data_IF_129846049269
#
_entry.id   IF_129846049269
#
_cell.length_a   1.000
_cell.length_b   1.000
_cell.length_c   1.000
_cell.angle_alpha   90.00
_cell.angle_beta   90.00
_cell.angle_gamma   90.00
#
_symmetry.space_group_name_H-M   'P 1'
#
loop_
_entity.id
_entity.type
_entity.pdbx_description
1 polymer ?
#
# COMPACT_ATOMS: atom_id res chain seq x y z
N UNK A 1 -17.83 -32.95 -24.54
CA UNK A 1 -17.44 -32.63 -22.89
C UNK A 1 -17.35 -31.63 -23.66
N UNK A 2 -18.74 -30.67 -22.35
CA UNK A 2 -18.75 -28.91 -23.10
C UNK A 2 -17.59 -28.80 -21.79
N UNK A 3 -16.33 -27.57 -22.61
CA UNK A 3 -15.61 -27.11 -21.61
C UNK A 3 -16.06 -26.27 -20.47
N UNK A 4 -16.19 -26.78 -19.26
CA UNK A 4 -16.42 -25.26 -18.65
C UNK A 4 -16.38 -23.92 -18.51
N UNK A 5 -16.69 -22.90 -19.09
CA UNK A 5 -16.45 -21.52 -19.46
C UNK A 5 -15.45 -21.02 -18.54
N UNK A 6 -14.57 -20.40 -18.91
CA UNK A 6 -13.89 -19.38 -18.50
C UNK A 6 -14.81 -18.44 -17.48
N UNK A 7 -15.03 -18.71 -16.25
CA UNK A 7 -16.01 -17.53 -15.66
C UNK A 7 -15.14 -16.45 -14.31
N UNK A 8 -15.21 -15.04 -13.96
CA UNK A 8 -14.73 -14.42 -12.93
C UNK A 8 -16.03 -14.23 -11.98
N UNK A 9 -15.25 -15.05 -10.89
CA UNK A 9 -16.45 -15.14 -9.54
C UNK A 9 -15.51 -14.82 -8.26
N UNK A 10 -16.74 -14.95 -7.00
CA UNK A 10 -16.29 -14.39 -6.08
C UNK A 10 -15.42 -15.41 -5.41
N UNK A 11 -14.38 -15.73 -4.38
CA UNK A 11 -13.80 -15.89 -3.54
C UNK A 11 -14.41 -16.72 -2.38
N UNK A 12 -14.73 -18.40 -2.42
CA UNK A 12 -15.15 -18.63 -1.41
C UNK A 12 -14.00 -19.33 -0.43
N UNK A 13 -14.46 -19.82 0.60
CA UNK A 13 -13.70 -20.57 1.66
C UNK A 13 -12.68 -21.79 1.14
N UNK A 14 -14.24 -22.51 0.31
CA UNK A 14 -13.53 -24.20 -0.45
C UNK A 14 -12.24 -23.90 -1.00
N UNK A 15 -11.83 -22.77 -1.75
CA UNK A 15 -10.85 -22.37 -2.51
C UNK A 15 -9.34 -22.40 -1.99
N UNK A 16 -9.50 -22.61 -0.66
CA UNK A 16 -8.30 -22.09 -0.11
C UNK A 16 -7.22 -23.35 -0.69
N UNK A 17 -7.25 -24.34 -1.11
CA UNK A 17 -6.37 -25.04 -1.94
C UNK A 17 -5.91 -24.92 -2.85
N UNK A 18 -6.71 -24.19 -4.23
CA UNK A 18 -6.17 -23.54 -4.55
C UNK A 18 -5.36 -22.68 -5.24
N UNK A 19 -5.70 -21.71 -3.82
CA UNK A 19 -4.81 -20.25 -3.43
C UNK A 19 -3.55 -20.70 -2.90
N UNK A 20 -3.31 -21.40 -2.11
CA UNK A 20 -2.18 -22.44 -2.03
C UNK A 20 -1.21 -22.41 -2.97
N UNK A 21 -1.74 -23.33 -3.76
CA UNK A 21 -1.11 -23.88 -5.12
C UNK A 21 -0.37 -22.59 -5.70
N UNK A 22 -1.72 -21.60 -6.03
CA UNK A 22 -1.03 -20.55 -6.77
C UNK A 22 -0.59 -19.33 -5.86
N UNK A 23 -0.29 -19.65 -4.53
CA UNK A 23 0.95 -18.68 -4.05
C UNK A 23 2.32 -19.82 -3.82
N UNK A 24 2.56 -21.25 -4.04
CA UNK A 24 3.36 -21.92 -3.57
C UNK A 24 4.72 -21.14 -4.67
N UNK A 25 4.44 -20.89 -5.36
CA UNK A 25 5.93 -19.95 -6.33
C UNK A 25 5.31 -19.27 -6.50
N UNK A 26 5.23 -18.19 -5.61
CA UNK A 26 5.56 -16.71 -5.31
C UNK A 26 6.49 -16.36 -4.27
N UNK A 27 7.27 -15.89 -4.47
CA UNK A 27 8.58 -15.44 -4.01
C UNK A 27 9.34 -16.71 -2.88
N UNK A 28 9.40 -17.73 -3.94
CA UNK A 28 9.63 -19.16 -3.22
C UNK A 28 8.43 -19.38 -2.23
N UNK A 29 7.54 -19.30 -2.18
CA UNK A 29 6.63 -20.07 -1.24
C UNK A 29 6.56 -18.97 -0.07
N UNK A 30 6.67 -17.94 -0.09
CA UNK A 30 7.08 -16.91 0.76
C UNK A 30 5.50 -15.91 0.85
N UNK A 31 4.66 -16.22 -0.12
CA UNK A 31 3.74 -15.37 -0.02
C UNK A 31 2.23 -14.96 1.17
N UNK A 32 2.06 -13.56 0.72
CA UNK A 32 1.06 -13.88 2.53
C UNK A 32 -0.16 -13.97 1.81
N UNK A 33 -0.61 -13.92 0.48
CA UNK A 33 -2.13 -14.31 0.56
C UNK A 33 -2.70 -15.48 1.49
N UNK A 34 -2.14 -16.64 1.53
CA UNK A 34 -2.34 -17.43 2.37
C UNK A 34 -2.94 -17.07 3.71
N UNK A 35 -2.02 -16.18 4.65
CA UNK A 35 -2.02 -15.37 5.93
C UNK A 35 -3.85 -14.57 5.89
N UNK A 36 -3.59 -13.85 5.09
CA UNK A 36 -5.07 -12.76 4.80
C UNK A 36 -6.16 -12.81 4.18
N UNK A 37 -6.05 -13.85 3.89
CA UNK A 37 -7.02 -14.70 2.75
C UNK A 37 -8.64 -14.49 3.48
N UNK A 38 -8.47 -15.21 4.96
CA UNK A 38 -9.55 -15.44 5.63
C UNK A 38 -9.99 -14.14 6.11
N UNK A 39 -9.04 -13.13 6.16
CA UNK A 39 -9.79 -11.85 6.71
C UNK A 39 -10.19 -11.04 5.40
N UNK A 40 -9.68 -11.14 4.26
CA UNK A 40 -10.84 -10.45 3.04
C UNK A 40 -12.14 -11.26 2.93
N UNK A 41 -12.25 -12.38 3.19
CA UNK A 41 -13.50 -13.03 3.03
C UNK A 41 -14.58 -12.60 4.28
N UNK A 42 -13.63 -12.01 5.27
CA UNK A 42 -14.66 -11.64 6.36
C UNK A 42 -14.90 -10.00 6.40
N UNK A 43 -14.66 -9.39 5.58
CA UNK A 43 -14.02 -8.55 5.82
C UNK A 43 -15.39 -7.25 4.61
N UNK A 44 -16.43 -6.63 4.88
CA UNK A 44 -17.63 -6.14 4.02
C UNK A 44 -16.82 -5.21 2.82
N UNK A 45 -15.54 -4.12 3.38
CA UNK A 45 -15.07 -3.67 2.34
C UNK A 45 -13.85 -4.20 1.22
N UNK A 46 -13.91 -5.74 1.35
CA UNK A 46 -13.32 -6.21 0.64
C UNK A 46 -13.99 -7.36 -0.50
N UNK A 47 -13.18 -6.98 -2.04
CA UNK A 47 -14.18 -7.46 -2.90
C UNK A 47 -13.29 -8.69 -3.38
N UNK A 48 -13.35 -9.39 -3.14
CA UNK A 48 -12.23 -10.55 -3.46
C UNK A 48 -12.91 -11.59 -4.62
N UNK A 49 -12.11 -11.71 -6.07
CA UNK A 49 -12.34 -12.12 -6.84
C UNK A 49 -11.80 -13.15 -7.89
N UNK A 50 -11.61 -14.28 -8.14
CA UNK A 50 -10.45 -15.29 -9.07
C UNK A 50 -11.09 -15.44 -10.51
N UNK A 51 -10.21 -15.83 -11.18
CA UNK A 51 -10.94 -16.63 -12.47
C UNK A 51 -11.07 -17.98 -12.20
N UNK A 52 -11.76 -18.59 -12.84
CA UNK A 52 -11.81 -20.06 -12.64
C UNK A 52 -11.84 -20.66 -14.54
N UNK A 53 -11.08 -22.00 -14.47
CA UNK A 53 -11.09 -22.71 -15.35
C UNK A 53 -11.14 -24.02 -15.10
N UNK A 54 -12.03 -24.78 -15.31
CA UNK A 54 -12.59 -25.85 -15.76
C UNK A 54 -12.58 -26.74 -14.14
N UNK A 55 -12.80 -25.78 -13.63
CA UNK A 55 -13.69 -25.98 -12.11
C UNK A 55 -12.48 -25.33 -11.24
N UNK A 56 -11.28 -25.25 -11.75
CA UNK A 56 -9.89 -24.92 -10.50
C UNK A 56 -9.96 -22.97 -10.74
N UNK A 57 -9.49 -22.86 -9.47
CA UNK A 57 -8.98 -21.42 -9.59
C UNK A 57 -8.19 -21.31 -9.72
N UNK A 58 -7.53 -20.19 -10.88
CA UNK A 58 -6.47 -20.14 -11.58
C UNK A 58 -5.52 -18.69 -11.39
N UNK A 59 -6.35 -17.89 -10.99
CA UNK A 59 -6.39 -16.50 -10.53
C UNK A 59 -7.00 -15.47 -9.58
N UNK A 60 -6.69 -14.67 -8.58
CA UNK A 60 -6.91 -14.47 -7.52
C UNK A 60 -6.52 -13.02 -7.91
N UNK A 61 -7.36 -11.93 -6.90
CA UNK A 61 -7.07 -10.86 -6.39
C UNK A 61 -8.35 -9.97 -5.53
N UNK A 62 -8.15 -9.04 -4.99
CA UNK A 62 -9.06 -8.20 -4.38
C UNK A 62 -9.12 -6.79 -4.19
N UNK A 63 -10.24 -6.01 -4.27
CA UNK A 63 -10.35 -4.70 -3.81
C UNK A 63 -10.98 -4.19 -2.82
N UNK A 64 -9.82 -3.33 -2.28
CA UNK A 64 -10.44 -3.18 -0.42
C UNK A 64 -11.19 -1.53 -0.94
N UNK A 65 -12.50 -1.02 0.01
CA UNK A 65 -12.67 0.04 -0.05
C UNK A 65 -11.90 0.85 1.04
N UNK A 66 -11.28 1.54 0.86
CA UNK A 66 -10.64 2.34 1.48
C UNK A 66 -11.02 4.14 1.74
N UNK A 67 -10.59 5.15 2.53
CA UNK A 67 -10.69 6.55 2.25
C UNK A 67 -12.80 6.79 2.60
N UNK A 68 -12.78 6.12 3.53
CA UNK A 68 -14.16 5.86 3.78
C UNK A 68 -14.91 5.39 1.84
N UNK A 69 -14.77 5.01 1.67
CA UNK A 69 -15.23 4.06 0.38
C UNK A 69 -14.65 4.86 -1.05
N UNK A 70 -14.05 6.24 -0.73
CA UNK A 70 -13.73 6.67 -2.02
C UNK A 70 -12.63 6.13 -3.02
N UNK A 71 -11.69 5.60 -2.28
CA UNK A 71 -10.82 4.93 -3.31
C UNK A 71 -10.87 3.16 -3.30
N UNK A 72 -10.83 2.72 -4.54
CA UNK A 72 -10.48 0.95 -4.42
C UNK A 72 -9.58 0.73 -4.46
N UNK A 73 -8.83 0.19 -3.04
CA UNK A 73 -7.26 -0.16 -3.27
C UNK A 73 -7.12 -2.15 -3.94
N UNK A 74 -6.58 -1.93 -5.24
CA UNK A 74 -6.50 -3.41 -5.53
C UNK A 74 -4.88 -3.75 -4.97
N UNK A 75 -5.24 -5.19 -4.38
CA UNK A 75 -4.32 -6.08 -3.95
C UNK A 75 -3.91 -7.57 -4.33
N UNK A 76 -3.16 -7.90 -4.01
CA UNK A 76 -3.04 -9.97 -3.79
C UNK A 76 -3.07 -10.08 -5.38
N UNK A 77 -2.89 -9.62 -6.27
CA UNK A 77 -3.39 -10.10 -7.53
C UNK A 77 -2.18 -11.29 -8.13
N UNK A 78 -2.99 -12.19 -8.27
CA UNK A 78 -1.97 -13.39 -8.62
C UNK A 78 -2.30 -14.61 -9.48
N UNK A 79 -1.53 -14.72 -10.15
CA UNK A 79 -1.71 -16.18 -11.66
C UNK A 79 -0.90 -17.20 -11.37
N UNK A 80 -1.72 -18.27 -11.21
CA UNK A 80 -1.30 -19.77 -11.40
C UNK A 80 0.35 -19.44 -12.23
N UNK A 81 1.00 -20.22 -11.87
CA UNK A 81 2.58 -20.40 -12.36
C UNK A 81 2.41 -20.99 -14.34
N UNK A 82 1.57 -21.96 -13.93
CA UNK A 82 1.04 -22.42 -15.37
C UNK A 82 0.14 -21.92 -16.24
N UNK A 83 -0.39 -20.66 -15.38
CA UNK A 83 -1.77 -19.77 -16.31
C UNK A 83 -1.18 -18.72 -16.64
N UNK A 84 -0.26 -18.09 -16.53
CA UNK A 84 0.53 -16.81 -16.70
C UNK A 84 0.48 -16.46 -18.31
N UNK A 85 0.47 -15.48 -18.53
CA UNK A 85 0.55 -15.11 -20.12
C UNK A 85 -0.91 -15.40 -20.51
N UNK A 86 -1.67 -16.05 -20.39
CA UNK A 86 -3.47 -16.21 -20.57
C UNK A 86 -4.29 -14.67 -20.76
N UNK A 87 -3.44 -13.62 -20.23
CA UNK A 87 -4.50 -12.77 -20.31
C UNK A 87 -5.35 -12.36 -18.78
N UNK A 88 -4.96 -13.13 -18.05
CA UNK A 88 -6.22 -13.49 -16.65
C UNK A 88 -6.10 -11.85 -15.53
N UNK A 89 -4.87 -11.96 -15.62
CA UNK A 89 -4.49 -10.55 -14.62
C UNK A 89 -5.50 -9.27 -15.46
N UNK A 90 -4.90 -9.19 -16.91
CA UNK A 90 -5.89 -8.61 -17.34
C UNK A 90 -7.44 -8.28 -16.95
N UNK A 91 -7.90 -9.83 -17.02
CA UNK A 91 -9.27 -9.70 -17.42
C UNK A 91 -9.43 -9.39 -15.73
N UNK A 92 -9.09 -10.07 -14.27
CA UNK A 92 -9.22 -9.47 -13.08
C UNK A 92 -9.26 -8.06 -12.87
N UNK A 93 -7.98 -7.22 -13.70
CA UNK A 93 -7.99 -5.73 -13.62
C UNK A 93 -9.43 -4.85 -13.98
N UNK A 94 -9.63 -5.66 -15.16
CA UNK A 94 -10.68 -5.06 -16.07
C UNK A 94 -12.03 -5.34 -14.75
N UNK A 95 -11.73 -6.18 -14.31
CA UNK A 95 -12.88 -6.60 -13.48
C UNK A 95 -13.19 -5.52 -12.19
N UNK A 96 -11.93 -5.68 -11.43
CA UNK A 96 -12.13 -4.81 -10.67
C UNK A 96 -12.29 -3.30 -11.07
N UNK A 97 -11.96 -2.83 -12.16
CA UNK A 97 -12.57 -0.88 -13.04
C UNK A 97 -13.85 -0.92 -12.87
N UNK A 98 -14.52 -2.08 -13.49
CA UNK A 98 -16.19 -2.01 -13.19
C UNK A 98 -16.61 -2.27 -11.85
N UNK A 99 -16.21 -2.78 -10.75
CA UNK A 99 -16.56 -3.04 -9.35
C UNK A 99 -16.08 -1.28 -9.05
N UNK A 100 -14.98 -0.94 -9.29
CA UNK A 100 -14.96 0.41 -8.85
C UNK A 100 -16.42 1.46 -9.66
N UNK A 101 -16.13 0.98 -10.86
CA UNK A 101 -17.03 2.46 -11.12
C UNK A 101 -18.60 1.93 -10.53
N UNK A 102 -19.27 0.98 -10.30
CA UNK A 102 -20.30 0.12 -9.76
C UNK A 102 -20.37 0.92 -8.24
N UNK A 103 -19.35 0.70 -7.43
CA UNK A 103 -19.30 0.98 -6.32
C UNK A 103 -19.45 2.48 -6.12
N UNK A 104 -19.17 3.38 -7.28
CA UNK A 104 -18.85 5.18 -7.39
C UNK A 104 -17.94 5.49 -6.57
N UNK A 105 -16.32 4.75 -6.43
CA UNK A 105 -15.67 5.23 -6.24
C UNK A 105 -14.29 6.03 -6.84
N UNK A 106 -14.30 7.24 -6.17
CA UNK A 106 -13.55 8.53 -6.89
C UNK A 106 -12.16 7.87 -7.92
N UNK A 107 -11.57 6.66 -7.34
CA UNK A 107 -9.82 6.21 -7.84
C UNK A 107 -10.17 4.82 -7.15
N UNK A 108 -9.11 4.67 -8.24
CA UNK A 108 -8.78 2.85 -7.77
C UNK A 108 -7.14 3.14 -8.05
N UNK A 109 -6.32 2.47 -6.92
CA UNK A 109 -4.89 2.60 -6.67
C UNK A 109 -4.33 1.46 -6.22
N UNK A 110 -2.83 1.20 -6.22
CA UNK A 110 -2.11 0.18 -6.05
C UNK A 110 -0.73 0.96 -6.02
N UNK A 111 -0.15 -0.03 -5.18
CA UNK A 111 1.43 0.05 -5.32
C UNK A 111 2.24 -1.61 -5.76
N UNK A 112 3.24 -1.13 -6.16
CA UNK A 112 4.12 -2.54 -6.98
C UNK A 112 5.66 -1.63 -6.67
N UNK A 113 6.64 -2.82 -7.10
CA UNK A 113 7.95 -2.59 -6.55
C UNK A 113 8.47 -2.41 -8.33
N UNK A 114 9.22 -1.42 -8.52
CA UNK A 114 10.05 -1.22 -9.45
C UNK A 114 10.36 -2.04 -10.75
N UNK A 115 10.46 -3.45 -9.79
CA UNK A 115 11.40 -4.27 -10.01
C UNK A 115 10.43 -5.25 -10.96
N UNK A 116 8.85 -4.89 -10.91
CA UNK A 116 7.58 -5.96 -11.24
C UNK A 116 7.43 -5.24 -12.04
N UNK A 117 7.85 -5.62 -13.41
CA UNK A 117 7.60 -4.95 -15.08
C UNK A 117 5.93 -5.45 -15.41
N UNK A 118 5.68 -6.83 -15.50
CA UNK A 118 4.60 -7.38 -15.67
C UNK A 118 3.14 -6.43 -14.80
N UNK A 119 3.26 -6.27 -13.27
CA UNK A 119 2.47 -5.19 -12.88
C UNK A 119 2.40 -4.06 -13.82
N UNK A 120 3.74 -3.15 -14.13
CA UNK A 120 3.76 -2.00 -14.44
C UNK A 120 3.35 -1.78 -15.86
N UNK A 121 3.54 -3.11 -16.52
CA UNK A 121 2.88 -3.09 -17.86
C UNK A 121 1.23 -2.96 -17.74
N UNK A 122 0.59 -3.63 -17.01
CA UNK A 122 -0.61 -3.96 -16.44
C UNK A 122 -1.32 -2.45 -16.18
N UNK A 123 -0.82 -1.55 -15.12
CA UNK A 123 -0.72 -0.58 -15.08
C UNK A 123 -0.93 0.36 -16.03
N UNK A 124 -0.15 0.41 -17.36
CA UNK A 124 -0.41 1.09 -18.14
C UNK A 124 -1.57 0.91 -19.31
N UNK A 125 -1.80 -0.36 -19.57
CA UNK A 125 -2.48 -0.80 -20.36
C UNK A 125 -4.17 -0.63 -19.85
N UNK A 126 -4.22 -0.45 -18.29
CA UNK A 126 -5.48 -0.56 -17.55
C UNK A 126 -5.38 1.05 -17.62
N UNK A 127 -4.71 2.11 -18.32
CA UNK A 127 -4.97 3.15 -17.77
C UNK A 127 -4.18 3.80 -16.57
N UNK A 128 -4.07 2.94 -15.65
CA UNK A 128 -3.03 3.89 -14.76
C UNK A 128 -1.85 4.48 -14.66
N UNK A 129 -2.36 5.81 -13.90
CA UNK A 129 -0.62 6.80 -13.92
C UNK A 129 0.03 6.94 -12.76
N UNK A 130 1.60 6.47 -12.87
CA UNK A 130 1.75 6.72 -11.64
C UNK A 130 1.56 8.33 -10.88
N UNK A 131 1.51 8.34 -9.75
CA UNK A 131 1.96 9.42 -9.00
C UNK A 131 2.89 9.72 -8.22
N UNK A 132 3.45 9.09 -7.70
CA UNK A 132 5.04 9.56 -7.52
C UNK A 132 5.50 7.72 -6.88
N UNK A 133 6.50 7.79 -6.62
CA UNK A 133 7.83 6.93 -5.81
C UNK A 133 7.98 6.88 -4.27
N UNK A 134 8.57 6.41 -3.87
CA UNK A 134 8.84 6.17 -2.90
C UNK A 134 10.32 4.77 -2.42
N UNK A 135 11.25 4.91 -1.67
CA UNK A 135 12.32 4.25 -1.31
C UNK A 135 12.06 3.25 -0.42
N UNK A 136 11.92 2.11 -0.70
CA UNK A 136 12.17 0.99 1.02
C UNK A 136 13.36 0.53 0.85
N UNK A 137 13.76 0.73 1.90
CA UNK A 137 15.41 0.63 2.42
C UNK A 137 15.07 -1.14 3.49
N UNK A 138 15.62 -2.19 3.16
CA UNK A 138 15.86 -3.28 4.19
C UNK A 138 17.19 -2.87 4.82
N UNK A 139 16.86 -3.09 6.34
CA UNK A 139 18.44 -3.67 7.02
C UNK A 139 18.05 -4.49 7.83
N UNK A 140 19.18 -5.46 8.38
CA UNK A 140 19.62 -6.77 8.97
C UNK A 140 20.83 -6.41 10.07
N UNK A 141 20.84 -7.10 10.80
CA UNK A 141 22.03 -7.08 11.44
C UNK A 141 22.24 -5.93 12.51
N UNK A 142 21.00 -5.46 12.95
CA UNK A 142 21.00 -3.72 13.77
C UNK A 142 21.67 -4.02 15.04
N UNK A 143 22.09 -4.86 15.82
CA UNK A 143 22.39 -5.87 16.59
C UNK A 143 24.15 -5.36 16.45
N UNK A 144 24.43 -6.12 15.45
CA UNK A 144 26.09 -5.92 15.01
C UNK A 144 26.71 -4.90 14.56
N UNK A 145 25.91 -3.81 14.00
CA UNK A 145 25.89 -2.09 13.75
C UNK A 145 25.57 -1.36 14.20
N UNK A 146 25.11 -1.76 15.68
CA UNK A 146 24.87 -0.64 16.59
C UNK A 146 25.77 -0.09 17.45
N UNK A 147 26.73 -1.42 17.57
CA UNK A 147 27.57 -1.41 19.14
C UNK A 147 28.16 -0.55 19.64
N UNK A 148 28.15 0.36 18.83
CA UNK A 148 28.37 1.91 19.32
C UNK A 148 27.82 3.00 19.67
N UNK A 149 26.71 3.38 19.51
CA UNK A 149 25.66 3.89 18.87
C UNK A 149 24.55 4.36 20.43
N UNK A 150 25.47 5.16 21.38
CA UNK A 150 24.17 6.00 22.35
C UNK A 150 23.35 6.52 21.36
N UNK A 151 22.45 6.54 20.86
CA UNK A 151 21.40 7.11 19.98
C UNK A 151 20.65 8.16 21.04
N UNK A 152 21.04 9.14 21.27
CA UNK A 152 20.02 10.38 22.20
C UNK A 152 18.46 10.71 20.99
N UNK A 153 17.17 9.96 22.10
CA UNK A 153 16.18 9.84 21.64
C UNK A 153 16.02 11.28 21.15
N UNK A 154 15.74 12.23 20.13
CA UNK A 154 15.11 12.81 19.34
C UNK A 154 13.85 13.27 18.96
N UNK A 155 12.99 11.97 18.89
CA UNK A 155 11.63 12.12 18.76
C UNK A 155 10.70 11.95 19.79
N UNK A 156 9.58 11.82 19.72
CA UNK A 156 8.73 12.07 20.69
C UNK A 156 7.11 11.61 19.82
N UNK A 157 6.30 10.52 20.82
CA UNK A 157 5.12 10.37 20.23
C UNK A 157 4.34 11.43 20.35
N UNK A 158 3.68 11.27 19.08
CA UNK A 158 2.15 12.30 18.78
C UNK A 158 0.92 11.54 18.24
N UNK A 159 0.43 12.63 18.66
CA UNK A 159 -1.36 12.04 18.07
C UNK A 159 -1.35 12.31 16.51
N UNK A 160 -2.06 11.66 15.74
CA UNK A 160 -2.83 12.10 14.54
C UNK A 160 -3.87 13.25 14.20
N UNK A 161 -3.51 14.37 15.21
CA UNK A 161 -3.86 15.74 14.71
C UNK A 161 -3.12 16.29 15.29
N UNK A 162 -1.98 16.41 15.51
CA UNK A 162 -0.82 16.98 15.38
C UNK A 162 -0.17 16.79 14.34
N UNK A 163 0.18 15.44 13.37
CA UNK A 163 0.38 14.79 12.27
C UNK A 163 -0.05 16.09 11.64
N UNK A 164 -1.24 15.75 11.61
CA UNK A 164 -2.30 16.48 10.31
C UNK A 164 -1.85 17.98 10.21
N UNK A 165 -1.75 18.51 11.74
CA UNK A 165 -1.44 19.97 11.45
C UNK A 165 0.06 20.18 11.26
N UNK A 166 0.82 19.48 11.17
CA UNK A 166 2.41 19.50 10.19
C UNK A 166 1.95 19.26 9.09
N UNK A 167 1.45 18.18 8.39
CA UNK A 167 1.36 18.34 7.12
C UNK A 167 0.43 19.67 6.69
N UNK A 168 -0.65 19.68 7.17
CA UNK A 168 -1.49 21.37 6.47
C UNK A 168 -0.48 22.47 6.85
N UNK A 169 0.90 22.40 7.92
CA UNK A 169 1.41 23.60 7.53
C UNK A 169 2.55 23.44 6.67
N UNK A 170 2.72 22.09 6.47
CA UNK A 170 3.93 21.72 5.34
C UNK A 170 2.87 21.07 3.99
N UNK A 171 2.82 21.29 3.15
CA UNK A 171 2.06 20.74 2.45
C UNK A 171 2.53 19.96 1.21
N UNK A 172 4.07 20.44 1.43
CA UNK A 172 4.68 19.64 0.22
C UNK A 172 5.19 18.74 0.84
N UNK A 173 5.70 18.23 2.31
CA UNK A 173 5.80 17.16 2.72
C UNK A 173 5.29 15.27 2.76
N UNK A 174 4.21 15.57 2.09
CA UNK A 174 3.29 14.43 1.79
C UNK A 174 3.06 14.50 0.39
N UNK A 175 3.66 13.60 -0.52
CA UNK A 175 3.18 13.87 -1.88
C UNK A 175 2.22 13.53 -2.07
N UNK A 176 1.32 14.68 -3.06
CA UNK A 176 0.19 14.28 -3.30
C UNK A 176 -1.00 14.28 -2.22
N UNK A 177 -0.36 14.45 -0.88
CA UNK A 177 -1.42 14.31 0.70
C UNK A 177 -1.45 12.95 0.28
N UNK A 178 -0.77 12.07 0.09
CA UNK A 178 -1.12 10.29 0.56
C UNK A 178 -0.49 9.73 0.89
N UNK A 179 -0.43 9.45 2.08
CA UNK A 179 0.17 8.54 2.66
C UNK A 179 0.86 7.08 2.53
N UNK A 180 1.87 6.79 1.96
CA UNK A 180 2.24 5.24 2.51
C UNK A 180 2.90 4.30 3.79
N UNK A 181 2.58 3.48 3.78
CA UNK A 181 2.57 2.77 5.16
C UNK A 181 2.34 0.90 4.30
N UNK A 182 3.25 0.14 5.11
CA UNK A 182 3.16 -1.42 4.53
C UNK A 182 2.85 -1.72 3.49
N UNK A 183 3.33 -0.89 2.10
CA UNK A 183 2.93 -1.29 0.69
C UNK A 183 1.63 -0.66 0.27
N UNK A 184 0.86 0.12 1.52
CA UNK A 184 -0.54 0.66 1.42
C UNK A 184 -0.27 2.15 1.05
N UNK A 185 -1.25 2.39 0.72
CA UNK A 185 -1.82 3.92 0.58
C UNK A 185 -3.12 4.26 1.06
N UNK A 186 -3.22 5.03 1.77
CA UNK A 186 -4.56 6.08 2.05
C UNK A 186 -4.35 7.55 2.11
N UNK A 187 -5.49 8.41 2.33
CA UNK A 187 -5.60 9.78 1.77
C UNK A 187 -5.01 10.83 3.19
N UNK A 188 -3.51 11.43 3.12
CA UNK A 188 -3.04 11.97 4.13
C UNK A 188 -4.41 13.47 4.97
N UNK A 189 -5.40 12.05 5.24
CA UNK A 189 -7.17 12.70 6.08
C UNK A 189 -7.10 12.00 7.34
N UNK A 190 -7.86 13.26 8.42
CA UNK A 190 -7.74 12.79 9.42
C UNK A 190 -8.46 11.47 9.84
N UNK A 191 -8.95 11.29 8.80
CA UNK A 191 -9.78 9.39 8.69
C UNK A 191 -8.67 8.78 8.66
N UNK A 192 -7.38 8.87 7.60
CA UNK A 192 -6.13 8.22 7.13
C UNK A 192 -5.43 8.09 7.70
N UNK A 193 -5.29 9.02 8.57
CA UNK A 193 -4.30 8.94 10.41
C UNK A 193 -4.81 8.13 11.22
N UNK A 194 -6.48 8.04 11.44
CA UNK A 194 -6.65 7.30 12.36
C UNK A 194 -6.49 6.05 11.81
N UNK A 195 -6.80 5.68 10.85
CA UNK A 195 -6.56 4.30 10.20
C UNK A 195 -5.50 3.91 10.25
N UNK A 196 -3.98 4.59 9.90
CA UNK A 196 -2.57 4.02 10.17
C UNK A 196 -2.40 4.26 11.63
N UNK A 197 -3.48 4.89 12.90
CA UNK A 197 -2.94 4.71 14.35
C UNK A 197 -3.84 3.91 15.01
N UNK A 198 -4.43 3.00 14.04
CA UNK A 198 -4.62 1.42 14.96
C UNK A 198 -3.60 0.44 14.92
N UNK A 199 -2.68 0.46 14.19
CA UNK A 199 -1.26 -0.63 14.39
C UNK A 199 -0.18 0.30 14.31
N UNK A 200 -0.23 1.80 14.12
CA UNK A 200 1.52 2.74 14.24
C UNK A 200 0.99 3.29 14.91
N UNK A 201 2.74 3.63 15.51
CA UNK A 201 2.81 4.74 16.12
C UNK A 201 2.88 6.08 15.53
N UNK A 202 2.71 7.26 16.20
CA UNK A 202 3.54 8.88 15.40
C UNK A 202 4.38 9.41 16.29
N UNK A 203 5.38 9.97 15.52
CA UNK A 203 6.32 10.26 16.20
C UNK A 203 6.89 11.75 15.59
N UNK A 204 7.47 12.63 16.13
CA UNK A 204 7.76 13.66 15.89
C UNK A 204 8.71 14.11 16.40
N UNK A 205 9.40 15.43 16.00
CA UNK A 205 11.07 16.02 16.49
C UNK A 205 10.99 16.60 18.17
N UNK A 206 11.57 16.31 18.76
CA UNK A 206 11.74 16.82 19.91
C UNK A 206 12.04 18.32 19.86
N UNK A 207 11.46 19.21 21.13
CA UNK A 207 11.87 20.30 21.24
C UNK A 207 12.28 21.48 19.82
N UNK A 208 11.01 21.17 19.22
CA UNK A 208 10.56 22.57 17.83
C UNK A 208 9.22 22.53 18.29
N UNK A 209 9.45 23.92 17.88
CA UNK A 209 7.68 24.65 17.80
C UNK A 209 7.02 24.71 16.32
N UNK A 210 8.21 24.63 15.43
CA UNK A 210 7.71 24.09 13.77
C UNK A 210 8.40 22.71 13.46
N UNK A 211 8.25 21.56 13.67
CA UNK A 211 8.33 20.51 12.99
C UNK A 211 7.96 20.34 11.22
N UNK A 212 9.18 20.27 10.85
CA UNK A 212 9.41 19.93 9.40
C UNK A 212 9.09 18.53 9.37
N UNK A 213 9.10 17.64 9.90
CA UNK A 213 9.11 15.76 9.47
C UNK A 213 8.64 15.08 10.90
N UNK A 214 7.59 14.21 9.94
CA UNK A 214 7.31 12.99 11.05
C UNK A 214 7.19 11.49 10.64
N UNK A 215 7.17 11.07 11.18
CA UNK A 215 6.94 9.46 11.11
C UNK A 215 6.23 8.53 11.54
N UNK A 216 5.92 7.41 11.50
CA UNK A 216 5.12 6.32 11.71
C UNK A 216 5.62 5.03 11.73
N UNK A 217 5.57 4.08 12.90
CA UNK A 217 6.06 2.78 12.70
C UNK A 217 5.42 2.09 13.29
N UNK A 218 5.65 0.73 13.54
CA UNK A 218 5.21 -0.67 14.32
C UNK A 218 5.82 -1.63 14.06
N UNK A 219 5.56 -3.17 14.73
CA UNK A 219 6.72 -4.25 14.51
C UNK A 219 5.39 -4.80 13.92
N UNK A 220 6.03 -5.63 12.66
CA UNK A 220 5.58 -6.58 12.03
C UNK A 220 6.16 -7.99 12.00
N UNK A 221 5.24 -9.24 11.71
CA UNK A 221 6.00 -10.24 11.92
C UNK A 221 4.62 -11.11 10.70
N UNK A 222 6.22 -11.94 10.14
CA UNK A 222 5.05 -13.43 9.19
C UNK A 222 5.49 -14.35 9.91
N UNK A 223 5.64 -16.21 9.22
CA UNK A 223 5.70 -16.92 9.72
C UNK A 223 7.30 -16.98 10.25
N UNK A 224 8.18 -16.21 9.72
CA UNK A 224 9.32 -16.57 9.39
C UNK A 224 10.57 -15.20 10.37
N UNK A 225 9.78 -13.93 10.38
CA UNK A 225 10.60 -13.28 10.27
C UNK A 225 10.09 -11.93 11.00
N UNK A 226 10.50 -11.58 12.01
CA UNK A 226 9.94 -10.18 12.73
C UNK A 226 10.86 -8.71 12.03
N UNK A 227 10.25 -7.76 12.59
CA UNK A 227 10.80 -6.52 11.45
C UNK A 227 9.69 -5.45 12.01
N UNK A 228 10.39 -4.08 12.16
CA UNK A 228 10.64 -2.45 12.43
C UNK A 228 9.83 -1.81 11.22
N UNK A 229 8.67 -1.55 10.91
CA UNK A 229 8.16 -1.21 9.80
C UNK A 229 7.82 0.25 10.16
N UNK A 230 8.41 0.75 8.81
CA UNK A 230 8.34 2.64 9.18
C UNK A 230 8.45 3.46 7.99
N UNK A 231 7.64 4.21 8.26
CA UNK A 231 7.81 5.50 7.03
C UNK A 231 8.29 7.30 7.64
N UNK A 232 9.08 7.63 6.99
CA UNK A 232 9.65 8.95 7.49
C UNK A 232 8.87 10.25 6.45
N UNK A 233 8.62 11.29 6.71
CA UNK A 233 8.64 12.29 5.94
C UNK A 233 9.07 13.03 6.73
N UNK A 234 9.66 13.79 5.75
CA UNK A 234 10.87 15.15 5.59
C UNK A 234 11.36 15.99 4.86
N UNK A 235 11.36 16.94 5.23
CA UNK A 235 11.64 18.25 4.19
C UNK A 235 13.33 18.22 4.19
N UNK A 236 13.96 17.59 4.61
CA UNK A 236 15.57 17.52 5.22
C UNK A 236 16.09 16.39 5.41
N UNK A 237 17.44 16.27 4.80
CA UNK A 237 18.09 14.90 4.95
C UNK A 237 18.43 15.03 6.77
N UNK A 238 18.61 15.83 7.27
CA UNK A 238 18.69 15.94 9.24
C UNK A 238 17.98 15.34 9.50
N UNK A 239 16.69 16.36 9.43
CA UNK A 239 15.36 15.51 10.21
C UNK A 239 15.33 14.25 9.64
N UNK A 240 15.41 13.48 8.39
CA UNK A 240 15.10 12.04 7.97
C UNK A 240 16.12 11.11 8.80
N UNK A 241 17.40 11.36 8.61
CA UNK A 241 18.44 11.10 9.58
C UNK A 241 17.93 10.71 11.22
N UNK A 242 17.54 12.09 11.77
CA UNK A 242 16.94 11.98 12.99
C UNK A 242 16.01 11.10 13.50
N UNK A 243 14.89 10.63 12.53
CA UNK A 243 13.65 9.80 13.14
C UNK A 243 14.47 8.44 12.45
N UNK A 244 15.30 8.14 11.49
CA UNK A 244 15.93 6.85 10.86
C UNK A 244 16.59 6.44 12.18
N UNK A 245 17.37 6.96 12.95
CA UNK A 245 17.98 6.73 13.69
C UNK A 245 16.74 6.13 15.30
N UNK A 246 16.51 7.14 15.40
CA UNK A 246 15.14 6.86 16.50
C UNK A 246 14.58 5.51 16.01
N UNK A 247 14.19 5.14 15.12
CA UNK A 247 13.28 4.01 14.45
C UNK A 247 14.23 2.90 14.64
N UNK A 248 15.51 3.00 14.23
CA UNK A 248 16.39 1.84 14.56
C UNK A 248 16.75 1.13 16.37
N UNK A 249 16.57 2.31 16.96
CA UNK A 249 16.77 2.01 18.52
C UNK A 249 15.38 1.70 19.09
N UNK A 250 14.39 2.18 18.56
CA UNK A 250 12.88 1.32 18.97
C UNK A 250 13.12 0.07 18.80
N UNK A 251 13.44 -0.52 17.20
CA UNK A 251 13.93 -1.67 16.97
C UNK A 251 14.82 -2.66 17.67
N UNK A 252 15.85 -2.03 18.08
CA UNK A 252 16.59 -2.67 18.81
C UNK A 252 16.02 -2.61 20.48
N UNK A 253 15.26 -1.59 21.02
CA UNK A 253 14.57 -1.62 22.25
C UNK A 253 14.03 -2.96 22.85
N UNK A 254 13.04 -3.22 21.78
CA UNK A 254 11.91 -4.51 21.30
C UNK A 254 12.57 -5.59 20.92
N UNK A 255 14.07 -5.49 20.74
CA UNK A 255 14.58 -6.96 20.61
C UNK A 255 14.79 -7.51 18.83
N UNK A 256 14.18 -6.06 18.03
CA UNK A 256 14.06 -6.73 16.38
C UNK A 256 15.40 -6.45 16.21
N UNK A 257 16.02 -7.46 15.25
CA UNK A 257 16.89 -7.13 14.25
C UNK A 257 17.08 -6.39 13.33
N UNK A 258 15.73 -6.46 12.62
CA UNK A 258 15.38 -5.95 11.29
C UNK A 258 14.68 -4.91 11.46
N UNK A 259 14.41 -4.47 9.98
CA UNK A 259 13.72 -3.01 9.67
C UNK A 259 13.63 -2.49 8.67
N UNK A 260 12.30 -1.90 7.89
CA UNK A 260 12.17 -1.53 6.60
C UNK A 260 11.53 0.19 6.79
N UNK A 261 12.52 0.36 6.03
CA UNK A 261 12.16 1.92 5.78
C UNK A 261 11.51 2.59 4.77
N UNK A 262 10.34 3.05 4.58
CA UNK A 262 9.87 3.70 3.78
C UNK A 262 10.03 5.24 3.90
N UNK A 263 10.71 5.68 2.61
CA UNK A 263 11.10 7.25 2.44
C UNK A 263 10.90 8.13 1.18
N UNK A 264 11.20 9.23 0.93
CA UNK A 264 10.81 9.40 -0.63
C UNK A 264 12.67 9.45 -1.01
N UNK A 265 12.65 8.77 -2.05
CA UNK A 265 13.78 8.55 -3.07
C UNK A 265 14.74 9.33 -2.93
N UNK A 266 14.75 11.02 -3.02
CA UNK A 266 15.76 12.14 -2.66
C UNK A 266 16.51 11.75 -1.32
N UNK A 267 16.37 10.98 -0.76
CA UNK A 267 17.10 10.60 0.82
C UNK A 267 18.04 9.24 1.00
N UNK A 268 17.90 8.60 -0.64
CA UNK A 268 18.54 7.55 -0.60
C UNK A 268 20.11 7.86 -0.24
N UNK A 269 20.71 9.15 -0.79
CA UNK A 269 21.86 9.41 -0.83
C UNK A 269 22.31 9.81 0.96
N UNK A 270 21.30 10.19 1.52
CA UNK A 270 20.91 10.54 2.79
C UNK A 270 22.13 9.38 3.73
N UNK A 271 21.38 7.99 3.44
CA UNK A 271 22.84 6.66 4.45
C UNK A 271 24.00 7.03 4.37
N UNK A 272 24.47 7.86 3.31
CA UNK A 272 25.81 7.84 3.66
C UNK A 272 26.34 8.99 3.98
N UNK A 273 25.71 10.23 3.63
CA UNK A 273 26.03 11.62 4.48
C UNK A 273 25.61 11.74 5.53
N UNK A 274 24.67 11.12 5.96
CA UNK A 274 24.90 11.09 7.52
C UNK A 274 24.69 9.95 8.58
N UNK A 275 26.08 9.24 7.78
CA UNK A 275 26.62 7.91 8.28
C UNK A 275 25.53 7.34 9.18
N UNK A 276 24.32 6.61 8.27
CA UNK A 276 23.70 5.39 8.73
C UNK A 276 23.98 4.35 7.96
N UNK A 277 23.75 2.99 8.59
CA UNK A 277 23.41 1.79 8.21
C UNK A 277 23.31 1.42 6.96
N UNK A 278 23.90 1.06 6.57
CA UNK A 278 23.48 0.58 4.95
C UNK A 278 22.70 0.04 4.69
N UNK A 279 21.63 -0.21 3.74
CA UNK A 279 20.62 -0.63 3.77
C UNK A 279 20.87 -2.28 3.01
N UNK A 280 20.65 -3.53 3.52
CA UNK A 280 21.10 -4.69 2.23
C UNK A 280 20.71 -4.83 1.35
N UNK A 281 19.36 -4.57 0.80
CA UNK A 281 18.56 -4.27 -0.30
C UNK A 281 17.70 -2.81 -0.18
N UNK A 282 17.76 -2.62 -1.34
CA UNK A 282 16.42 -1.43 -1.41
C UNK A 282 15.67 -1.44 -2.83
N UNK A 283 14.21 -0.76 -2.64
CA UNK A 283 13.70 -0.99 -3.78
C UNK A 283 12.91 0.07 -4.08
N UNK A 284 12.57 0.95 -5.39
CA UNK A 284 11.23 1.94 -5.45
C UNK A 284 9.93 1.40 -5.24
N UNK A 285 8.91 1.47 -4.74
CA UNK A 285 7.70 1.54 -4.49
C UNK A 285 6.89 2.43 -5.21
N UNK A 286 6.27 2.15 -6.07
CA UNK A 286 4.93 2.81 -7.10
C UNK A 286 4.23 2.82 -6.96
N UNK A 287 3.11 3.88 -6.21
CA UNK A 287 2.06 4.42 -6.19
C UNK A 287 1.49 4.72 -7.91
N UNK A 288 0.61 3.75 -8.48
CA UNK A 288 -0.28 3.63 -9.34
C UNK A 288 -1.87 4.55 -8.91
N UNK A 289 -2.27 5.14 -9.44
CA UNK A 289 -3.71 5.84 -9.60
C UNK A 289 -4.34 5.86 -10.72
N UNK A 290 -5.33 5.33 -10.90
CA UNK A 290 -6.76 6.00 -11.98
C UNK A 290 -7.44 5.98 -11.46
N UNK A 291 -7.99 7.75 -11.63
CA UNK A 291 -9.17 8.12 -11.30
C UNK A 291 -10.66 7.50 -12.34
N UNK A 292 -11.45 6.95 -11.21
CA UNK A 292 -13.26 6.65 -11.71
C UNK A 292 -13.31 7.70 -12.59
N UNK A 293 -14.35 7.33 -13.53
CA UNK A 293 -15.17 8.49 -14.45
C UNK A 293 -15.38 9.35 -13.84
N UNK A 294 -15.86 10.16 -14.10
CA UNK A 294 -16.71 11.87 -13.96
C UNK A 294 -18.36 11.57 -13.71
N UNK A 295 -18.87 11.67 -12.78
CA UNK A 295 -20.40 11.14 -12.76
C UNK A 295 -21.05 11.41 -13.61
N UNK A 296 -21.67 10.26 -14.29
CA UNK A 296 -22.69 10.80 -15.62
C UNK A 296 -23.20 12.23 -15.46
N UNK A 297 -22.94 13.01 -15.93
CA UNK A 297 -24.43 14.17 -15.55
C UNK A 297 -25.38 13.70 -15.90
N UNK A 298 -26.26 13.26 -14.84
CA UNK A 298 -27.78 13.00 -15.66
C UNK A 298 -28.05 14.50 -15.58
N UNK A 299 -28.23 15.21 -17.30
CA UNK A 299 -28.89 16.34 -17.31
C UNK A 299 -30.42 16.01 -16.76
N UNK A 300 -30.73 16.38 -16.09
CA UNK A 300 -32.16 16.66 -15.34
C UNK A 300 -32.67 17.24 -16.34
N UNK A 301 -32.50 18.42 -17.12
CA UNK A 301 -33.36 19.58 -17.20
C UNK A 301 -34.35 19.38 -18.81
N UNK A 302 -34.69 17.97 -19.24
CA UNK A 302 -35.20 18.36 -20.70
C UNK A 302 -36.05 17.48 -20.64
N UNK A 303 -36.79 17.45 -19.20
CA UNK A 303 -37.97 16.79 -19.14
C UNK A 303 -39.40 17.48 -18.96
N UNK A 304 -39.31 18.78 -19.26
CA UNK A 304 -40.78 19.53 -19.33
C UNK A 304 -41.78 19.16 -20.64
N UNK A 305 -42.92 18.44 -19.80
CA UNK A 305 -43.81 18.26 -20.63
C UNK A 305 -44.34 19.42 -21.28
N UNK A 306 -44.44 19.53 -22.58
CA UNK A 306 -45.18 20.50 -23.37
C UNK A 306 -46.73 20.65 -22.80
N UNK A 307 -47.11 21.77 -22.05
CA UNK A 307 -48.39 21.86 -22.39
C UNK A 307 -49.10 22.65 -23.74
N UNK A 308 -49.82 21.62 -24.33
CA UNK A 308 -50.76 22.18 -25.33
C UNK A 308 -51.99 22.51 -24.78
N UNK A 309 -51.80 23.83 -24.64
CA UNK A 309 -53.39 24.55 -25.04
C UNK A 309 -53.96 24.35 -26.01
N UNK A 310 -55.16 23.83 -25.98
CA UNK A 310 -56.70 24.29 -26.74
C UNK A 310 -57.71 24.91 -25.94
#
# INVERSE_FOLDING_TARGET
>A
MTEDPLKIRRILKSDRGDILEISSKIWSGHDYLPSVIDEWLADPTCHTYGVEVEGRLVAIGNLRLVDRGKTGWMEGLRVHADHRKKGYAKMLTQHFLRIGEDLGVKRLRYTTGSNNRASIKLANMAGFKQLFRMGIFWHENLKATSKNAHVRTTVREATASEIKEIQENNPDLVPQSVLIYDWKAVEGTASGMRQIGKDHRFYVRKNTEDPKSFSFGHAREDMESRWWSFTIYSSNAREFAAHFKNHLKMALEIGLDATVCTVSTQFEKAFKTQHMPRPRWNLQLILFEKRAFPPLKFDLSNDRPTRHHH
#
